data_IF_707287647690
#
_entry.id   IF_707287647690
#
_cell.length_a   1.000
_cell.length_b   1.000
_cell.length_c   1.000
_cell.angle_alpha   90.00
_cell.angle_beta   90.00
_cell.angle_gamma   90.00
#
_symmetry.space_group_name_H-M   'P 1'
#
loop_
_entity.id
_entity.type
_entity.pdbx_description
1 polymer ?
#
# COMPACT_ATOMS: atom_id res chain seq x y z
N UNK A 1 -17.84 37.69 -17.70
CA UNK A 1 -17.77 37.40 -16.44
C UNK A 1 -17.09 36.08 -15.92
N UNK A 2 -16.09 35.73 -14.95
CA UNK A 2 -15.88 34.47 -14.61
C UNK A 2 -16.70 33.33 -13.62
N UNK A 3 -16.14 32.09 -14.15
CA UNK A 3 -17.01 30.96 -13.18
C UNK A 3 -17.27 31.41 -11.85
N UNK A 4 -18.08 30.69 -11.56
CA UNK A 4 -18.71 30.69 -9.69
C UNK A 4 -17.14 29.83 -9.11
N UNK A 5 -17.19 30.75 -8.14
CA UNK A 5 -15.97 30.07 -6.70
C UNK A 5 -16.21 28.52 -6.74
N UNK A 6 -17.50 27.72 -6.81
CA UNK A 6 -17.63 26.10 -6.51
C UNK A 6 -17.26 25.88 -8.06
N UNK A 7 -17.22 26.37 -9.13
CA UNK A 7 -16.76 25.42 -10.38
C UNK A 7 -15.28 25.45 -10.15
N UNK A 8 -14.86 26.14 -10.01
CA UNK A 8 -13.21 26.59 -9.71
C UNK A 8 -12.68 25.58 -8.98
N UNK A 9 -13.47 25.48 -7.47
CA UNK A 9 -12.95 24.96 -6.52
C UNK A 9 -12.88 23.47 -6.99
N UNK A 10 -13.75 22.80 -7.20
CA UNK A 10 -14.30 21.65 -7.98
C UNK A 10 -12.93 20.81 -9.32
N UNK A 11 -12.85 21.99 -9.97
CA UNK A 11 -11.72 22.00 -10.98
C UNK A 11 -10.77 21.68 -10.39
N UNK A 12 -10.32 22.59 -9.69
CA UNK A 12 -9.09 22.22 -8.48
C UNK A 12 -8.49 21.08 -7.89
N UNK A 13 -9.65 21.05 -7.43
CA UNK A 13 -9.77 19.60 -6.68
C UNK A 13 -9.79 18.46 -7.52
N UNK A 14 -10.13 18.29 -8.84
CA UNK A 14 -10.04 17.24 -9.87
C UNK A 14 -9.04 17.36 -10.49
N UNK A 15 -8.28 18.46 -10.57
CA UNK A 15 -6.95 18.76 -11.18
C UNK A 15 -5.56 17.99 -10.49
N UNK A 16 -6.16 18.43 -9.16
CA UNK A 16 -5.20 17.70 -8.04
C UNK A 16 -5.16 16.13 -8.07
N UNK A 17 -6.27 15.53 -8.19
CA UNK A 17 -6.13 14.29 -7.65
C UNK A 17 -5.56 13.74 -9.25
N UNK A 18 -5.44 13.99 -10.18
CA UNK A 18 -5.07 13.32 -11.62
C UNK A 18 -3.33 14.37 -11.47
N UNK A 19 -2.78 14.91 -10.28
CA UNK A 19 -1.34 14.73 -10.16
C UNK A 19 -0.62 13.87 -9.11
N UNK A 20 -1.40 13.35 -8.84
CA UNK A 20 -0.91 11.68 -7.69
C UNK A 20 -0.95 10.59 -8.59
N UNK A 21 -0.20 10.06 -8.00
CA UNK A 21 -0.14 8.48 -8.60
C UNK A 21 -1.73 7.92 -8.63
N UNK A 22 -2.02 6.54 -9.53
CA UNK A 22 -3.15 6.20 -9.45
C UNK A 22 -3.36 5.28 -8.43
N UNK A 23 -4.74 4.81 -8.14
CA UNK A 23 -4.75 4.40 -6.73
C UNK A 23 -3.96 2.58 -7.28
N UNK A 24 -3.70 2.12 -6.32
CA UNK A 24 -3.63 0.75 -6.65
C UNK A 24 -3.92 -0.51 -5.37
N UNK A 25 -3.94 -2.03 -5.58
CA UNK A 25 -3.95 -2.60 -4.24
C UNK A 25 -3.47 -3.29 -4.58
N UNK A 26 -3.03 -4.13 -2.96
CA UNK A 26 -2.00 -4.93 -2.27
C UNK A 26 -2.46 -6.23 -2.26
N UNK A 27 -2.02 -7.22 -3.01
CA UNK A 27 -1.99 -8.15 -3.13
C UNK A 27 -1.95 -9.50 -2.13
N UNK A 28 -2.29 -10.68 -2.45
CA UNK A 28 -2.23 -11.18 -1.01
C UNK A 28 -0.21 -11.99 -0.69
N UNK A 29 0.10 -11.52 0.15
CA UNK A 29 1.30 -11.97 0.68
C UNK A 29 1.34 -13.58 0.03
N UNK A 30 2.45 -14.04 -0.31
CA UNK A 30 2.33 -16.03 -0.80
C UNK A 30 3.91 -16.00 -0.33
N UNK A 31 4.01 -17.21 -0.35
CA UNK A 31 5.83 -17.92 -0.12
C UNK A 31 6.24 -18.45 -1.54
N UNK A 32 7.25 -17.96 -1.81
CA UNK A 32 7.92 -18.41 -3.24
C UNK A 32 9.45 -18.89 -2.84
N UNK A 33 9.68 -19.82 -3.49
CA UNK A 33 11.28 -20.34 -2.88
C UNK A 33 11.82 -20.08 -1.62
N UNK A 34 10.65 -20.43 -0.34
CA UNK A 34 11.47 -20.27 0.85
C UNK A 34 11.63 -18.53 0.98
N UNK A 35 10.77 -17.58 0.31
CA UNK A 35 11.14 -16.49 0.47
C UNK A 35 9.46 -15.99 0.71
N UNK A 36 9.33 -14.87 1.83
CA UNK A 36 7.81 -14.10 1.35
C UNK A 36 7.91 -12.72 0.35
N UNK A 37 6.74 -12.93 -0.55
CA UNK A 37 7.26 -12.27 -1.31
C UNK A 37 5.26 -11.35 -1.37
N UNK A 38 5.78 -10.73 -1.75
CA UNK A 38 4.49 -9.29 -1.76
C UNK A 38 4.56 -8.69 -2.76
N UNK A 39 3.18 -8.44 -3.36
CA UNK A 39 3.17 -7.87 -5.00
C UNK A 39 1.83 -6.94 -4.61
N UNK A 40 1.91 -6.10 -5.33
CA UNK A 40 1.06 -5.22 -6.07
C UNK A 40 0.66 -4.68 -6.90
N UNK A 41 -0.40 -4.15 -7.38
CA UNK A 41 -0.24 -3.59 -8.79
C UNK A 41 0.21 -2.22 -8.97
N UNK A 42 0.58 -2.37 -10.00
CA UNK A 42 1.49 -1.19 -11.01
C UNK A 42 0.58 -0.13 -10.45
N UNK A 43 1.24 1.22 -10.03
CA UNK A 43 0.22 2.47 -9.85
C UNK A 43 0.69 3.24 -11.40
N UNK A 44 0.60 4.58 -11.92
CA UNK A 44 0.75 5.27 -13.28
C UNK A 44 0.02 6.66 -12.21
N UNK A 45 0.61 7.15 -13.79
CA UNK A 45 0.66 8.77 -13.42
C UNK A 45 -0.11 9.20 -14.67
N UNK A 46 -0.81 10.01 -15.04
CA UNK A 46 -1.30 11.07 -16.24
C UNK A 46 -0.10 11.22 -16.92
N UNK A 47 0.41 11.74 -16.09
CA UNK A 47 1.73 12.82 -16.63
C UNK A 47 2.68 11.81 -16.99
N UNK A 48 2.46 10.35 -17.33
CA UNK A 48 3.67 9.98 -17.53
C UNK A 48 4.54 9.83 -16.59
N UNK A 49 4.97 10.04 -15.58
CA UNK A 49 5.88 10.68 -14.49
C UNK A 49 6.27 8.77 -13.76
N UNK A 50 7.66 9.01 -13.77
CA UNK A 50 8.10 7.30 -12.89
C UNK A 50 7.54 7.24 -11.40
N UNK A 51 7.02 6.12 -11.41
CA UNK A 51 6.28 6.01 -9.89
C UNK A 51 7.26 4.76 -9.18
N UNK A 52 7.80 5.64 -8.07
CA UNK A 52 8.81 4.70 -6.97
C UNK A 52 7.30 4.44 -6.27
N UNK A 53 7.59 3.42 -4.97
CA UNK A 53 7.30 2.72 -3.89
C UNK A 53 7.96 2.59 -2.91
N UNK A 54 7.51 3.06 -2.02
CA UNK A 54 8.14 2.13 0.00
C UNK A 54 7.05 1.30 0.35
N UNK A 55 8.00 0.47 0.74
CA UNK A 55 7.20 -0.51 1.58
C UNK A 55 7.55 -0.78 3.02
N UNK A 56 6.60 -1.30 3.67
CA UNK A 56 7.17 -1.43 5.20
C UNK A 56 6.20 -2.47 5.73
N UNK A 57 7.21 -3.52 6.56
CA UNK A 57 6.33 -4.58 7.29
C UNK A 57 6.66 -4.14 8.50
N UNK A 58 5.20 -4.64 9.08
CA UNK A 58 5.21 -4.17 10.51
C UNK A 58 4.44 -5.07 11.87
N UNK A 59 5.04 -5.25 12.96
CA UNK A 59 4.11 -6.27 14.00
C UNK A 59 2.79 -6.03 14.57
N UNK A 60 2.56 -4.32 14.08
CA UNK A 60 0.99 -3.57 15.08
C UNK A 60 0.77 -2.54 13.72
N UNK A 61 -0.33 -2.78 13.99
CA UNK A 61 -1.21 -1.80 12.68
C UNK A 61 -0.89 -0.19 12.44
N UNK A 62 -0.02 0.24 13.69
CA UNK A 62 0.80 1.72 13.97
C UNK A 62 1.65 1.96 13.46
N UNK A 63 2.38 0.93 13.24
CA UNK A 63 3.83 0.68 12.64
C UNK A 63 5.20 1.30 13.16
N UNK A 64 4.88 1.39 14.47
CA UNK A 64 5.66 1.71 16.05
C UNK A 64 7.02 0.45 15.54
N UNK A 65 6.91 -1.20 15.41
CA UNK A 65 7.54 -2.16 14.89
C UNK A 65 7.64 -2.58 13.97
N UNK A 66 8.34 -1.55 13.03
CA UNK A 66 8.34 -2.02 11.78
C UNK A 66 9.95 -2.86 11.67
N UNK A 67 9.69 -4.28 11.27
CA UNK A 67 10.91 -5.53 10.99
C UNK A 67 11.08 -4.76 9.19
N UNK A 68 10.69 -4.46 8.61
CA UNK A 68 10.75 -4.46 7.12
C UNK A 68 10.85 -2.96 6.88
N UNK A 69 11.92 -2.66 5.67
CA UNK A 69 11.51 -1.31 5.13
C UNK A 69 12.82 -1.12 3.78
N UNK A 70 11.48 -0.83 2.49
CA UNK A 70 12.25 -0.45 1.30
C UNK A 70 11.88 0.64 1.01
N UNK A 71 12.45 1.35 0.39
CA UNK A 71 12.09 2.99 0.19
C UNK A 71 12.61 2.75 -1.43
N UNK A 72 11.86 3.60 -2.56
CA UNK A 72 12.45 3.77 -4.09
C UNK A 72 12.45 2.72 -4.90
N UNK A 73 11.47 1.60 -4.67
CA UNK A 73 11.84 0.25 -5.64
C UNK A 73 10.72 0.48 -6.50
N UNK A 74 11.31 0.04 -7.66
CA UNK A 74 10.84 0.65 -9.40
C UNK A 74 9.62 -0.33 -9.26
N UNK A 75 10.03 -1.80 -9.50
CA UNK A 75 9.36 -2.81 -9.24
C UNK A 75 8.06 -3.43 -8.37
N UNK A 76 7.00 -3.17 -8.60
CA UNK A 76 5.81 -3.67 -8.21
C UNK A 76 6.01 -5.20 -6.97
N UNK A 77 6.80 -5.39 -6.63
CA UNK A 77 7.24 -6.40 -5.91
C UNK A 77 8.33 -6.59 -4.78
N UNK A 78 8.05 -7.48 -3.88
CA UNK A 78 9.27 -7.38 -2.90
C UNK A 78 9.54 -8.90 -2.92
N UNK A 79 10.27 -9.58 -2.50
CA UNK A 79 10.99 -10.78 -1.99
C UNK A 79 11.53 -10.65 -0.60
N UNK A 80 11.53 -11.11 0.68
CA UNK A 80 11.67 -10.84 1.95
C UNK A 80 12.20 -12.09 2.71
N UNK A 81 13.08 -12.34 3.98
CA UNK A 81 12.83 -13.51 4.92
C UNK A 81 11.02 -14.06 5.20
N UNK A 82 11.06 -14.62 5.56
CA UNK A 82 9.70 -15.19 5.53
C UNK A 82 10.13 -14.81 7.56
N UNK A 83 9.51 -14.13 7.94
CA UNK A 83 9.19 -13.33 9.56
C UNK A 83 8.52 -14.76 10.39
N UNK A 84 9.12 -14.63 11.62
CA UNK A 84 8.80 -15.75 12.81
C UNK A 84 6.97 -15.42 12.49
N UNK A 85 6.80 -16.69 12.75
CA UNK A 85 5.22 -16.90 12.92
C UNK A 85 4.45 -15.65 13.79
N UNK A 86 3.49 -15.67 13.48
CA UNK A 86 2.55 -13.85 14.07
C UNK A 86 1.76 -13.05 12.75
N UNK A 87 1.48 -12.52 13.75
CA UNK A 87 0.53 -10.96 12.65
C UNK A 87 1.46 -10.30 12.59
N UNK A 88 1.60 -9.64 11.32
CA UNK A 88 2.20 -8.49 10.57
C UNK A 88 0.58 -7.91 9.45
N UNK A 89 1.33 -6.32 9.29
CA UNK A 89 1.25 -5.55 8.38
C UNK A 89 2.00 -5.42 7.21
N UNK A 90 1.28 -5.06 6.31
CA UNK A 90 2.32 -4.44 5.29
C UNK A 90 1.28 -2.87 4.46
N UNK A 91 2.37 -1.87 4.31
CA UNK A 91 1.72 -0.73 3.44
C UNK A 91 2.34 -0.69 2.50
N UNK A 92 1.71 0.03 1.43
CA UNK A 92 2.59 0.56 0.32
C UNK A 92 2.46 2.16 0.16
N UNK A 93 3.07 2.82 -0.50
CA UNK A 93 2.99 3.73 -0.87
C UNK A 93 3.67 3.95 -2.36
N UNK A 94 2.79 4.70 -3.42
CA UNK A 94 3.52 5.06 -4.68
C UNK A 94 4.21 6.57 -4.17
N UNK A 95 5.10 7.02 -5.07
CA UNK A 95 5.15 8.22 -5.52
C UNK A 95 5.58 8.66 -6.89
N UNK A 96 5.37 9.72 -7.10
CA UNK A 96 5.74 10.01 -8.29
C UNK A 96 6.94 11.11 -8.30
N UNK A 97 7.61 11.49 -9.69
CA UNK A 97 8.25 11.94 -9.69
C UNK A 97 8.49 13.60 -9.26
N UNK A 98 7.61 13.90 -9.06
CA UNK A 98 6.47 15.94 -8.75
C UNK A 98 6.93 15.58 -7.07
N UNK A 99 7.14 14.25 -6.50
CA UNK A 99 6.83 14.16 -4.94
C UNK A 99 5.32 13.24 -4.53
N UNK A 100 4.63 13.62 -5.40
CA UNK A 100 2.95 13.13 -4.80
C UNK A 100 2.85 11.79 -4.75
N UNK A 101 2.25 11.77 -3.76
CA UNK A 101 1.85 10.39 -3.21
C UNK A 101 0.74 9.59 -3.30
N UNK A 102 0.11 8.32 -3.41
CA UNK A 102 -0.71 7.85 -3.20
C UNK A 102 -0.52 6.50 -2.51
N UNK A 103 -1.14 6.55 -1.36
CA UNK A 103 -1.38 4.95 -0.20
C UNK A 103 -2.30 4.16 -1.05
N UNK A 104 -1.97 2.84 -0.81
CA UNK A 104 -2.20 1.66 -1.38
C UNK A 104 -3.76 1.98 -0.94
N UNK A 105 -4.73 1.50 -1.95
CA UNK A 105 -6.37 1.45 -1.61
C UNK A 105 -7.34 0.32 -0.47
N UNK A 106 -6.02 -0.39 -0.15
CA UNK A 106 -6.69 -1.51 1.12
C UNK A 106 -6.15 -0.44 2.37
N UNK A 107 -7.32 -0.95 3.08
CA UNK A 107 -7.99 -0.47 4.33
C UNK A 107 -7.91 -1.75 5.67
N UNK A 108 -7.45 -1.76 6.75
CA UNK A 108 -7.84 -2.19 7.81
C UNK A 108 -8.33 -1.63 8.95
N UNK A 109 -9.60 -2.38 9.15
CA UNK A 109 -10.72 -1.84 10.78
C UNK A 109 -9.99 -2.04 11.74
N UNK A 110 -10.07 -1.43 12.52
CA UNK A 110 -9.61 -1.38 13.72
C UNK A 110 -10.79 -0.41 14.86
N UNK A 111 -10.24 -0.51 16.09
CA UNK A 111 -11.03 -0.19 16.94
C UNK A 111 -12.04 1.27 16.86
N UNK A 112 -10.43 2.66 16.35
CA UNK A 112 -10.89 3.91 16.45
C UNK A 112 -11.50 4.16 14.69
N UNK A 113 -12.03 2.83 13.90
CA UNK A 113 -11.64 3.65 12.18
C UNK A 113 -11.32 2.68 11.40
N UNK A 114 -11.02 2.70 10.32
CA UNK A 114 -10.23 2.42 9.43
C UNK A 114 -9.03 2.78 9.05
N UNK A 115 -8.08 2.11 8.87
CA UNK A 115 -6.60 2.64 8.68
C UNK A 115 -6.42 1.83 7.13
N UNK A 116 -5.53 3.29 6.11
CA UNK A 116 -5.79 2.71 4.67
C UNK A 116 -4.60 2.36 4.55
N UNK A 117 -4.21 2.10 3.18
CA UNK A 117 -2.74 1.77 2.59
C UNK A 117 -2.15 0.76 3.44
N UNK A 118 -3.34 -0.58 3.76
CA UNK A 118 -2.18 -1.39 4.50
C UNK A 118 -3.08 -2.48 4.62
N UNK A 119 -2.35 -3.81 4.02
CA UNK A 119 -2.81 -5.17 4.70
C UNK A 119 -2.58 -5.96 6.19
N UNK A 120 -3.69 -6.52 6.19
CA UNK A 120 -3.01 -7.65 7.34
C UNK A 120 -2.56 -9.15 7.20
N UNK A 121 -1.75 -9.05 7.27
CA UNK A 121 -1.72 -10.93 6.98
C UNK A 121 -1.08 -12.11 8.03
N UNK A 122 -0.68 -12.99 8.29
CA UNK A 122 -0.42 -14.08 9.23
C UNK A 122 0.79 -14.55 8.82
N UNK A 123 2.11 -15.00 9.29
CA UNK A 123 3.08 -16.38 9.55
C UNK A 123 2.30 -17.61 10.29
N UNK A 124 1.67 -18.37 9.79
CA UNK A 124 1.73 -19.54 10.48
C UNK A 124 2.87 -20.50 10.90
N UNK A 125 2.71 -21.20 11.77
CA UNK A 125 4.16 -22.20 12.58
C UNK A 125 4.73 -22.90 11.28
N UNK A 126 3.85 -23.30 10.08
CA UNK A 126 4.80 -24.01 9.10
C UNK A 126 4.68 -22.99 7.76
N UNK A 127 5.01 -21.73 8.13
CA UNK A 127 6.06 -20.81 7.68
C UNK A 127 4.71 -20.48 6.53
N UNK A 128 3.62 -20.84 6.33
CA UNK A 128 2.72 -20.91 5.13
C UNK A 128 1.95 -19.48 5.83
N UNK A 129 1.68 -18.23 4.77
CA UNK A 129 1.00 -17.15 4.83
C UNK A 129 -0.53 -17.07 4.80
N UNK A 130 -1.17 -16.90 6.06
CA UNK A 130 -2.78 -16.63 6.05
C UNK A 130 -2.67 -15.08 6.56
N UNK A 131 -4.73 -15.09 5.67
CA UNK A 131 -4.67 -13.36 5.46
C UNK A 131 -5.91 -13.37 6.67
N UNK A 132 -6.58 -11.83 6.92
CA UNK A 132 -7.34 -12.17 8.26
C UNK A 132 -8.81 -12.88 8.04
N UNK A 133 -9.01 -13.52 8.77
CA UNK A 133 -10.42 -14.73 8.88
C UNK A 133 -11.24 -14.37 8.23
N UNK A 134 -11.88 -12.62 8.85
CA UNK A 134 -12.94 -11.84 8.18
C UNK A 134 -12.73 -12.41 6.40
N UNK A 135 -11.75 -12.38 5.85
CA UNK A 135 -12.02 -12.25 4.36
C UNK A 135 -12.76 -13.74 3.94
N UNK A 136 -12.64 -14.78 4.29
CA UNK A 136 -12.72 -15.95 4.28
C UNK A 136 -14.68 -16.68 4.10
N UNK A 137 -15.35 -15.10 5.00
CA UNK A 137 -16.55 -15.34 4.57
C UNK A 137 -17.36 -14.79 3.45
#
# INVERSE_FOLDING_TARGET
>A
AGLPKEVEQNYEMYRESLEKPMPFYIGRPVTENGKLKINWDASYDFDAEDITYSVEIARDYQFTQVIYKEEQTLIPEILVDIPDPGQYFVRIRATNESGKTQDAFDYYVTNTGKQYGMICFYINEDHTVGVDAYEEE
#
